data_IF_491734193478
#
_entry.id   IF_491734193478
#
_cell.length_a   1.000
_cell.length_b   1.000
_cell.length_c   1.000
_cell.angle_alpha   90.00
_cell.angle_beta   90.00
_cell.angle_gamma   90.00
#
_symmetry.space_group_name_H-M   'P 1'
#
loop_
_entity.id
_entity.type
_entity.pdbx_description
1 polymer ?
#
# COMPACT_ATOMS: atom_id res chain seq x y z
N UNK A 1 -4.67 -11.16 -9.57
CA UNK A 1 -3.48 -10.59 -9.49
C UNK A 1 -2.45 -11.33 -8.89
N UNK A 2 -1.56 -10.80 -8.58
CA UNK A 2 -0.18 -11.75 -8.25
C UNK A 2 0.41 -10.73 -7.04
N UNK A 3 1.26 -11.74 -6.24
CA UNK A 3 2.38 -10.69 -5.29
C UNK A 3 3.44 -10.74 -5.93
N UNK A 4 4.03 -9.72 -5.68
CA UNK A 4 5.25 -9.59 -6.13
C UNK A 4 6.48 -8.57 -4.98
N UNK A 5 7.46 -8.80 -4.30
CA UNK A 5 8.66 -8.18 -3.99
C UNK A 5 9.64 -8.01 -5.01
N UNK A 6 10.25 -7.22 -4.56
CA UNK A 6 11.61 -6.36 -5.33
C UNK A 6 12.23 -5.24 -4.38
N UNK A 7 13.92 -5.38 -4.62
CA UNK A 7 14.91 -4.77 -4.13
C UNK A 7 15.29 -4.13 -5.38
N UNK A 8 15.16 -2.51 -5.90
CA UNK A 8 15.45 -2.20 -7.13
C UNK A 8 16.43 -0.64 -7.21
N UNK A 9 17.02 0.05 -7.54
CA UNK A 9 17.37 1.21 -7.75
C UNK A 9 16.22 2.50 -8.18
N UNK A 10 15.84 3.25 -7.75
CA UNK A 10 14.69 4.27 -8.12
C UNK A 10 15.43 5.71 -7.47
N UNK A 11 16.62 5.67 -8.49
CA UNK A 11 16.89 7.32 -7.83
C UNK A 11 16.26 8.54 -8.38
N UNK A 12 15.83 8.30 -9.66
CA UNK A 12 14.74 9.48 -10.28
C UNK A 12 13.59 10.13 -9.36
N UNK A 13 13.20 9.16 -7.94
CA UNK A 13 12.33 9.76 -7.19
C UNK A 13 12.48 9.45 -6.04
N UNK A 14 13.09 8.33 -5.71
CA UNK A 14 12.78 7.24 -4.20
C UNK A 14 13.11 8.80 -3.63
N UNK A 15 14.48 9.12 -2.98
CA UNK A 15 14.82 9.90 -1.95
C UNK A 15 15.32 11.53 -2.48
N UNK A 16 14.39 12.04 -1.17
CA UNK A 16 14.17 13.27 -1.64
C UNK A 16 13.46 13.99 -2.96
N UNK A 17 12.33 13.17 -3.57
CA UNK A 17 11.95 13.34 -4.61
C UNK A 17 12.96 13.23 -5.99
N UNK A 18 14.40 12.13 -5.86
CA UNK A 18 15.10 12.00 -6.92
C UNK A 18 16.50 12.66 -6.82
N UNK A 19 16.32 13.62 -5.34
CA UNK A 19 17.83 14.74 -5.52
C UNK A 19 18.57 14.16 -4.50
N UNK A 20 18.58 13.29 -4.16
CA UNK A 20 20.10 11.98 -3.51
C UNK A 20 19.76 10.85 -4.38
N UNK A 21 20.84 10.22 -5.21
CA UNK A 21 21.38 8.88 -5.82
C UNK A 21 21.96 7.69 -4.78
N UNK A 22 21.68 7.01 -5.14
CA UNK A 22 22.31 5.96 -4.82
C UNK A 22 24.06 5.53 -4.44
N UNK A 23 24.31 5.62 -3.25
CA UNK A 23 25.75 5.66 -3.66
C UNK A 23 26.35 4.06 -3.43
N UNK A 24 26.42 3.59 -4.70
CA UNK A 24 27.20 2.19 -4.94
C UNK A 24 28.13 1.82 -4.22
N UNK A 25 29.12 2.75 -3.90
CA UNK A 25 30.51 1.57 -3.03
C UNK A 25 29.48 1.52 -1.62
N UNK A 26 28.39 1.72 -1.36
CA UNK A 26 27.87 1.54 -0.49
C UNK A 26 27.46 -0.27 -0.40
N UNK A 27 27.54 -0.67 -1.65
CA UNK A 27 26.76 -2.23 -1.80
C UNK A 27 27.44 -3.35 -1.42
N UNK A 28 26.34 -4.69 -0.88
CA UNK A 28 25.33 -4.45 -1.68
C UNK A 28 24.30 -4.20 -0.46
N UNK A 29 23.40 -3.77 -1.33
CA UNK A 29 21.83 -3.48 -0.48
C UNK A 29 20.93 -4.46 -0.43
N UNK A 30 21.06 -5.29 1.10
CA UNK A 30 20.02 -6.05 1.34
C UNK A 30 18.70 -6.45 2.11
N UNK A 31 17.73 -6.65 1.35
CA UNK A 31 16.67 -6.93 1.75
C UNK A 31 16.18 -8.37 2.39
N UNK A 32 15.63 -7.95 3.53
CA UNK A 32 15.52 -10.02 3.89
C UNK A 32 14.00 -9.94 4.09
N UNK A 33 13.65 -11.43 3.65
CA UNK A 33 12.16 -11.41 3.87
C UNK A 33 12.05 -12.98 4.12
N UNK A 34 10.95 -13.18 5.15
CA UNK A 34 10.28 -14.29 5.90
C UNK A 34 8.81 -14.41 6.15
N UNK A 35 8.52 -15.81 6.52
CA UNK A 35 7.26 -15.82 7.02
C UNK A 35 5.92 -15.43 5.52
N UNK A 36 6.54 -16.16 4.56
CA UNK A 36 5.31 -15.78 3.48
C UNK A 36 4.23 -16.48 3.33
N UNK A 37 2.96 -15.88 3.68
CA UNK A 37 1.81 -16.23 3.89
C UNK A 37 0.54 -15.55 3.14
N UNK A 38 -0.28 -16.35 2.31
CA UNK A 38 -1.17 -16.05 1.65
C UNK A 38 -2.40 -16.63 2.14
N UNK A 39 -3.32 -15.97 2.39
CA UNK A 39 -5.10 -16.41 2.71
C UNK A 39 -5.22 -15.73 1.61
N UNK A 40 -6.02 -15.57 0.43
CA UNK A 40 -6.34 -15.81 -0.48
C UNK A 40 -7.04 -16.48 -1.46
N UNK A 41 -7.73 -15.75 -2.18
CA UNK A 41 -8.58 -17.17 -3.37
C UNK A 41 -7.75 -16.76 -4.65
N UNK A 42 -7.77 -17.78 -5.16
CA UNK A 42 -6.38 -18.00 -6.15
C UNK A 42 -6.99 -18.26 -7.52
N UNK A 43 -6.63 -17.67 -8.38
CA UNK A 43 -7.58 -17.58 -9.87
C UNK A 43 -6.51 -18.65 -10.48
N UNK A 44 -7.09 -19.28 -11.19
CA UNK A 44 -6.89 -20.82 -12.14
C UNK A 44 -8.10 -21.00 -12.92
N UNK A 45 -7.09 -21.41 -14.18
CA UNK A 45 -8.48 -21.86 -14.97
C UNK A 45 -9.41 -21.42 -15.22
N UNK A 46 -9.30 -19.67 -15.52
CA UNK A 46 -10.42 -19.00 -15.74
C UNK A 46 -11.65 -18.43 -14.89
N UNK A 47 -11.17 -19.01 -13.53
CA UNK A 47 -12.23 -18.96 -11.99
C UNK A 47 -11.39 -19.10 -10.98
N UNK A 48 -12.21 -18.17 -10.18
CA UNK A 48 -11.44 -18.08 -8.96
C UNK A 48 -12.13 -19.21 -7.83
N UNK A 49 -11.15 -19.36 -6.98
CA UNK A 49 -11.60 -20.06 -5.69
C UNK A 49 -12.16 -19.29 -4.76
N UNK A 50 -12.79 -17.97 -5.09
CA UNK A 50 -13.65 -17.32 -4.46
C UNK A 50 -15.46 -17.56 -4.89
N UNK A 51 -15.99 -18.37 -4.08
CA UNK A 51 -17.43 -18.73 -4.58
C UNK A 51 -18.28 -18.29 -3.62
N UNK A 52 -19.93 -17.63 -4.00
CA UNK A 52 -20.47 -16.94 -2.80
C UNK A 52 -20.94 -17.82 -1.77
N UNK A 53 -19.97 -19.51 -1.53
CA UNK A 53 -20.39 -19.66 -0.30
C UNK A 53 -19.55 -19.13 0.77
N UNK A 54 -18.11 -18.50 0.35
CA UNK A 54 -16.97 -18.50 0.88
C UNK A 54 -17.26 -17.17 2.04
N UNK A 55 -17.30 -17.94 3.47
CA UNK A 55 -17.25 -17.08 4.20
C UNK A 55 -16.16 -16.72 4.99
N UNK A 56 -15.19 -16.39 4.50
CA UNK A 56 -14.04 -15.82 5.28
C UNK A 56 -14.01 -14.46 5.81
N UNK A 57 -13.61 -14.78 6.83
CA UNK A 57 -14.06 -13.25 7.40
C UNK A 57 -13.33 -12.04 7.53
N UNK A 58 -12.17 -12.10 6.42
CA UNK A 58 -11.43 -11.13 5.77
C UNK A 58 -12.47 -10.31 4.50
N UNK A 59 -13.33 -11.32 4.31
CA UNK A 59 -14.47 -10.30 2.92
C UNK A 59 -15.34 -9.35 3.68
N UNK A 60 -15.57 -9.18 4.65
CA UNK A 60 -16.58 -7.92 5.23
C UNK A 60 -15.65 -7.81 6.53
N UNK A 61 -14.31 -7.67 6.89
CA UNK A 61 -13.68 -7.29 7.74
C UNK A 61 -13.61 -5.81 7.92
N UNK A 62 -14.06 -4.95 8.93
CA UNK A 62 -14.22 -3.25 8.89
C UNK A 62 -13.51 -2.95 10.01
N UNK A 63 -12.67 -2.12 10.30
CA UNK A 63 -11.53 -1.65 10.99
C UNK A 63 -12.72 -1.19 12.23
N UNK A 64 -12.52 -1.48 13.21
CA UNK A 64 -13.33 -1.17 14.60
C UNK A 64 -12.50 0.51 15.34
N UNK A 65 -13.34 0.87 15.96
CA UNK A 65 -13.38 2.38 16.51
C UNK A 65 -11.51 2.41 17.11
N UNK A 66 -10.90 1.49 17.65
CA UNK A 66 -9.61 1.48 18.09
C UNK A 66 -8.60 1.51 16.66
N UNK A 67 -9.34 0.70 15.87
CA UNK A 67 -8.33 0.57 14.60
C UNK A 67 -8.13 1.62 13.77
N UNK A 68 -9.48 2.84 14.03
CA UNK A 68 -10.11 3.96 12.86
C UNK A 68 -8.74 5.47 14.20
N UNK A 69 -9.23 4.97 15.36
CA UNK A 69 -8.39 5.88 16.21
C UNK A 69 -6.73 5.80 15.52
N UNK A 70 -6.00 4.56 16.00
CA UNK A 70 -5.10 3.95 15.47
C UNK A 70 -4.55 4.60 13.93
N UNK A 71 -5.07 4.80 13.14
CA UNK A 71 -4.89 4.91 11.96
C UNK A 71 -5.02 6.86 11.77
N UNK A 72 -6.01 8.01 12.40
CA UNK A 72 -5.97 8.52 12.56
C UNK A 72 -4.51 9.63 13.27
N UNK A 73 -4.09 8.36 14.18
CA UNK A 73 -2.89 9.18 14.99
C UNK A 73 -1.73 9.02 14.11
N UNK A 74 -1.72 8.18 13.21
CA UNK A 74 -0.75 7.84 12.39
C UNK A 74 -0.69 8.88 11.35
N UNK A 75 -1.86 8.67 10.52
CA UNK A 75 -1.66 10.19 9.80
C UNK A 75 -1.35 11.55 10.37
N UNK A 76 -1.73 11.62 11.55
CA UNK A 76 -1.27 12.86 12.09
C UNK A 76 -0.04 13.04 12.47
N UNK A 77 0.36 12.34 12.70
CA UNK A 77 1.86 12.05 13.65
C UNK A 77 2.93 11.95 12.43
N UNK A 78 2.89 11.01 11.24
CA UNK A 78 3.86 10.41 10.37
C UNK A 78 3.60 10.46 9.00
N UNK A 79 2.35 11.11 8.58
CA UNK A 79 1.83 11.06 7.47
C UNK A 79 2.76 12.29 6.83
N UNK A 80 3.53 12.25 5.74
CA UNK A 80 4.38 13.03 4.86
C UNK A 80 3.63 13.59 3.61
N UNK A 81 2.97 12.72 3.35
CA UNK A 81 2.16 13.37 1.83
C UNK A 81 0.77 12.31 2.00
N UNK A 82 0.01 13.05 1.11
CA UNK A 82 -1.42 12.33 1.28
C UNK A 82 -1.75 12.88 -0.24
N UNK A 83 -2.32 12.50 -1.42
CA UNK A 83 -2.88 12.50 -2.33
C UNK A 83 -4.20 13.03 -2.55
N UNK A 84 -5.42 13.09 -1.31
CA UNK A 84 -6.28 13.10 -1.16
C UNK A 84 -6.53 14.71 -0.56
N UNK A 85 -5.33 14.85 -0.87
CA UNK A 85 -5.20 16.36 0.10
C UNK A 85 -4.08 17.68 -0.84
N UNK A 86 -3.50 16.80 -1.95
CA UNK A 86 -2.66 17.46 -3.11
C UNK A 86 -3.80 17.54 -4.27
N UNK A 87 -4.24 19.07 -4.07
CA UNK A 87 -5.15 20.31 -5.00
C UNK A 87 -4.35 20.69 -6.22
N UNK A 88 -3.09 20.52 -6.37
CA UNK A 88 -1.79 20.69 -7.22
C UNK A 88 -1.65 19.51 -7.91
N UNK A 89 -1.94 18.30 -7.94
CA UNK A 89 -1.91 17.44 -8.75
C UNK A 89 -3.56 17.30 -9.05
N UNK A 90 -4.26 17.49 -8.19
CA UNK A 90 -5.96 17.49 -8.94
C UNK A 90 -6.93 18.10 -8.66
N UNK A 91 -6.38 19.41 -9.39
CA UNK A 91 -7.18 20.79 -9.93
C UNK A 91 -8.32 21.01 -10.20
N UNK A 92 -8.83 19.92 -10.90
CA UNK A 92 -9.78 19.50 -11.27
C UNK A 92 -11.44 18.98 -10.09
N UNK A 93 -10.45 18.80 -9.06
CA UNK A 93 -11.18 17.83 -7.87
C UNK A 93 -10.68 16.86 -7.28
N UNK A 94 -10.97 16.45 -6.23
CA UNK A 94 -10.49 15.42 -5.49
C UNK A 94 -11.27 13.85 -5.89
N UNK A 95 -10.19 12.99 -5.79
CA UNK A 95 -10.65 11.36 -6.01
C UNK A 95 -12.05 11.27 -5.28
N UNK A 96 -12.88 10.61 -5.45
CA UNK A 96 -14.62 10.34 -4.48
C UNK A 96 -14.24 9.79 -3.36
N UNK A 97 -13.39 8.37 -3.37
CA UNK A 97 -12.65 7.80 -2.40
C UNK A 97 -12.17 8.64 -1.05
N UNK A 98 -11.81 9.79 -1.50
CA UNK A 98 -11.21 10.45 -0.57
C UNK A 98 -12.31 10.81 0.42
N UNK A 99 -13.40 11.04 0.05
CA UNK A 99 -14.62 11.17 1.27
C UNK A 99 -14.89 10.45 2.24
N UNK A 100 -14.61 9.19 1.94
CA UNK A 100 -14.62 7.91 2.82
C UNK A 100 -13.54 7.18 3.14
N UNK A 101 -12.35 6.89 2.82
CA UNK A 101 -11.34 6.71 3.49
C UNK A 101 -10.29 8.11 4.42
N UNK A 102 -11.56 8.14 5.66
CA UNK A 102 -10.81 8.80 6.70
C UNK A 102 -9.52 8.48 6.98
#
# INVERSE_FOLDING_TARGET
MRIYSSLWNADDWATRGGLIKTDWTQAPFTASYRNFNANACVWSNGKSSCNSKNNNPWFSQELDATGQERLKWVQKNYMIYNYCKDSKRFPQGLPKECAFNI
#
